data_IF_128456418888
#
_entry.id   IF_128456418888
#
_cell.length_a   1.000
_cell.length_b   1.000
_cell.length_c   1.000
_cell.angle_alpha   90.00
_cell.angle_beta   90.00
_cell.angle_gamma   90.00
#
_symmetry.space_group_name_H-M   'P 1'
#
loop_
_entity.id
_entity.type
_entity.pdbx_description
1 polymer ?
#
# COMPACT_ATOMS: atom_id res chain seq x y z
N UNK A 1 -15.89 -56.23 -35.68
CA UNK A 1 -16.75 -56.61 -34.86
C UNK A 1 -17.84 -56.08 -34.61
N UNK A 2 -18.91 -56.24 -34.68
CA UNK A 2 -20.69 -55.88 -34.66
C UNK A 2 -21.03 -54.85 -33.00
N UNK A 3 -21.86 -54.39 -33.34
CA UNK A 3 -23.16 -53.91 -31.97
C UNK A 3 -22.64 -53.03 -31.47
N UNK A 4 -23.25 -52.07 -31.69
CA UNK A 4 -24.85 -51.27 -31.22
C UNK A 4 -25.04 -50.98 -29.44
N UNK A 5 -25.46 -50.11 -29.18
CA UNK A 5 -26.38 -49.24 -29.38
C UNK A 5 -26.67 -47.82 -28.06
N UNK A 6 -26.65 -46.64 -29.30
CA UNK A 6 -27.70 -45.59 -28.89
C UNK A 6 -28.53 -45.61 -26.99
N UNK A 7 -28.72 -44.64 -27.09
CA UNK A 7 -29.61 -43.84 -26.13
C UNK A 7 -29.60 -42.43 -25.79
N UNK A 8 -30.51 -41.91 -26.13
CA UNK A 8 -30.92 -40.40 -26.48
C UNK A 8 -31.81 -40.39 -25.26
N UNK A 9 -31.97 -39.41 -24.57
CA UNK A 9 -33.06 -38.83 -24.04
C UNK A 9 -32.69 -37.44 -23.06
N UNK A 10 -33.17 -36.44 -23.98
CA UNK A 10 -34.35 -35.32 -23.66
C UNK A 10 -34.50 -35.07 -22.76
N UNK A 11 -34.55 -33.60 -21.71
CA UNK A 11 -35.28 -33.28 -21.32
C UNK A 11 -34.99 -31.84 -20.47
N UNK A 12 -35.50 -31.15 -21.29
CA UNK A 12 -35.84 -29.56 -21.30
C UNK A 12 -36.38 -29.11 -19.79
N UNK A 13 -35.85 -27.25 -19.97
CA UNK A 13 -35.96 -26.61 -19.48
C UNK A 13 -37.41 -26.60 -17.99
N UNK A 14 -37.06 -26.45 -17.25
CA UNK A 14 -38.11 -25.52 -16.73
C UNK A 14 -38.05 -24.09 -15.39
N UNK A 15 -38.86 -23.09 -16.22
CA UNK A 15 -38.60 -22.18 -15.61
C UNK A 15 -40.27 -21.86 -14.98
N UNK A 16 -39.90 -21.16 -13.47
CA UNK A 16 -41.11 -21.21 -12.82
C UNK A 16 -41.09 -19.47 -12.02
N UNK A 17 -41.60 -19.06 -13.33
CA UNK A 17 -43.41 -18.45 -12.75
C UNK A 17 -43.21 -17.74 -11.92
N UNK A 18 -42.87 -16.75 -12.09
CA UNK A 18 -43.91 -15.24 -11.21
C UNK A 18 -45.30 -15.65 -10.53
N UNK A 19 -45.47 -14.76 -9.61
CA UNK A 19 -47.04 -14.39 -9.18
C UNK A 19 -46.81 -13.40 -8.11
N UNK A 20 -47.17 -12.07 -8.71
CA UNK A 20 -47.61 -11.13 -8.10
C UNK A 20 -49.15 -10.97 -6.94
N UNK A 21 -48.87 -10.65 -5.92
CA UNK A 21 -50.32 -9.76 -5.06
C UNK A 21 -49.92 -9.06 -3.84
N UNK A 22 -49.58 -7.50 -4.28
CA UNK A 22 -50.02 -6.73 -4.32
C UNK A 22 -51.02 -6.26 -3.04
N UNK A 23 -50.93 -5.11 -2.39
CA UNK A 23 -51.94 -4.85 -1.72
C UNK A 23 -52.44 -4.87 -0.37
N UNK A 24 -52.47 -4.04 0.83
CA UNK A 24 -52.36 -3.12 1.04
C UNK A 24 -52.30 -2.18 2.89
N UNK A 25 -52.08 -1.30 2.72
CA UNK A 25 -52.19 0.44 3.62
C UNK A 25 -52.22 0.13 5.05
N UNK A 26 -51.38 0.45 5.55
CA UNK A 26 -51.73 1.59 7.26
C UNK A 26 -52.17 1.31 8.15
N UNK A 27 -51.31 0.98 9.37
CA UNK A 27 -51.28 1.79 10.71
C UNK A 27 -49.94 1.91 11.55
N UNK A 28 -49.21 3.16 11.23
CA UNK A 28 -49.35 4.14 12.86
C UNK A 28 -49.82 3.41 14.17
N UNK A 29 -48.57 2.96 14.84
CA UNK A 29 -48.29 4.48 15.83
C UNK A 29 -47.32 3.52 16.56
N UNK A 30 -46.28 3.85 17.36
CA UNK A 30 -46.04 4.10 18.64
C UNK A 30 -44.74 2.79 18.94
N UNK A 31 -43.27 2.81 18.62
CA UNK A 31 -42.78 2.84 19.97
C UNK A 31 -41.41 3.02 19.24
N UNK A 32 -40.65 4.24 19.55
CA UNK A 32 -39.60 4.60 20.33
C UNK A 32 -38.85 3.13 21.01
N UNK A 33 -37.39 3.47 20.64
CA UNK A 33 -36.67 2.29 21.40
C UNK A 33 -36.33 0.98 20.03
N UNK A 34 -35.47 1.36 18.96
CA UNK A 34 -33.78 0.93 18.93
C UNK A 34 -33.28 1.82 18.26
N UNK A 35 -32.95 2.91 19.18
CA UNK A 35 -31.79 3.84 18.85
C UNK A 35 -30.26 3.58 19.94
N UNK A 36 -30.32 2.46 20.06
CA UNK A 36 -29.31 1.97 21.51
C UNK A 36 -28.83 1.04 20.59
N UNK A 37 -27.29 0.96 19.46
CA UNK A 37 -27.38 -0.57 19.14
C UNK A 37 -25.87 -0.21 18.08
N UNK A 38 -25.09 0.73 18.40
CA UNK A 38 -23.86 1.19 17.54
C UNK A 38 -22.93 0.42 18.68
N UNK A 39 -23.33 -0.88 18.87
CA UNK A 39 -22.28 -1.72 19.42
C UNK A 39 -21.13 -1.74 17.77
N UNK A 40 -20.22 -1.23 18.08
CA UNK A 40 -18.66 -1.18 18.05
C UNK A 40 -18.65 -2.44 17.16
N UNK A 41 -18.65 -2.45 16.14
CA UNK A 41 -17.95 -3.40 15.07
C UNK A 41 -16.23 -4.06 15.26
N UNK A 42 -15.87 -4.33 16.40
CA UNK A 42 -14.38 -4.57 16.51
C UNK A 42 -13.79 -5.18 15.11
N UNK A 43 -13.34 -4.72 14.29
CA UNK A 43 -12.83 -4.97 13.40
C UNK A 43 -11.85 -5.59 13.78
N UNK A 44 -12.16 -7.02 13.57
CA UNK A 44 -10.83 -8.16 14.24
C UNK A 44 -9.86 -7.79 13.00
N UNK A 45 -9.30 -7.12 13.38
CA UNK A 45 -7.53 -7.37 12.46
C UNK A 45 -7.44 -8.13 12.78
N UNK A 46 -7.33 -9.69 11.91
CA UNK A 46 -6.34 -10.73 11.78
C UNK A 46 -5.61 -10.28 11.71
N UNK A 47 -4.61 -10.44 12.62
CA UNK A 47 -3.05 -9.88 12.73
C UNK A 47 -2.52 -11.34 12.16
N UNK A 48 -2.37 -11.79 11.32
CA UNK A 48 -1.75 -12.64 10.57
C UNK A 48 -0.15 -12.70 11.40
N UNK A 49 0.48 -13.85 12.21
CA UNK A 49 1.32 -14.15 12.52
C UNK A 49 2.65 -13.25 12.11
N UNK A 50 3.07 -12.25 12.90
CA UNK A 50 3.50 -11.30 12.50
C UNK A 50 5.10 -11.53 12.17
N UNK A 51 5.50 -11.48 11.24
CA UNK A 51 7.04 -11.42 9.92
C UNK A 51 7.29 -10.45 10.26
N UNK A 52 8.37 -10.21 11.30
CA UNK A 52 8.56 -8.46 11.81
C UNK A 52 8.22 -7.25 10.68
N UNK A 53 7.16 -6.94 10.63
CA UNK A 53 6.84 -5.94 9.79
C UNK A 53 7.51 -4.44 10.13
N UNK A 54 8.45 -4.73 10.92
CA UNK A 54 9.60 -3.01 10.88
C UNK A 54 10.69 -3.72 10.28
N UNK A 55 11.25 -5.07 9.60
CA UNK A 55 11.87 -5.17 9.24
C UNK A 55 11.85 -5.09 7.95
N UNK A 56 10.88 -5.35 7.33
CA UNK A 56 10.04 -5.35 5.77
C UNK A 56 10.64 -3.48 5.30
N UNK A 57 10.17 -2.70 6.31
CA UNK A 57 9.87 -1.40 6.39
C UNK A 57 11.04 -0.65 5.82
N UNK A 58 12.14 -1.67 7.39
CA UNK A 58 13.69 -0.64 7.02
C UNK A 58 14.47 -1.47 5.87
N UNK A 59 14.42 -2.65 4.89
CA UNK A 59 14.73 -3.22 4.15
C UNK A 59 14.07 -2.07 2.75
N UNK A 60 12.73 -1.88 3.00
CA UNK A 60 12.69 -1.19 1.53
C UNK A 60 13.05 0.21 1.46
N UNK A 61 13.49 1.37 2.63
CA UNK A 61 13.98 1.98 3.54
C UNK A 61 15.34 2.31 2.85
N UNK A 62 16.31 1.30 3.17
CA UNK A 62 17.30 0.71 2.77
C UNK A 62 17.74 0.66 0.86
N UNK A 63 17.04 0.02 0.27
CA UNK A 63 16.44 -0.37 -1.26
C UNK A 63 16.44 1.34 -1.52
N UNK A 64 15.27 1.93 -1.26
CA UNK A 64 15.03 3.26 -1.86
C UNK A 64 16.36 4.55 -1.43
N UNK A 65 16.55 4.47 -1.03
CA UNK A 65 18.12 5.29 -0.54
C UNK A 65 18.75 4.86 -1.51
N UNK A 66 19.19 3.36 -1.69
CA UNK A 66 20.14 3.12 -2.43
C UNK A 66 20.24 3.57 -4.31
N UNK A 67 18.73 3.72 -4.34
CA UNK A 67 18.60 3.96 -5.68
C UNK A 67 18.82 5.60 -6.11
N UNK A 68 18.07 6.29 -4.99
CA UNK A 68 18.32 8.04 -5.04
C UNK A 68 20.15 8.45 -4.92
N UNK A 69 20.71 7.15 -4.07
CA UNK A 69 22.34 7.57 -4.33
C UNK A 69 23.20 7.95 -5.16
N UNK A 70 22.46 7.09 -6.39
CA UNK A 70 23.46 6.83 -8.08
C UNK A 70 23.27 8.20 -8.41
N UNK A 71 22.71 9.23 -8.28
CA UNK A 71 22.38 10.61 -8.57
C UNK A 71 23.49 11.73 -7.65
N UNK A 72 24.12 11.14 -6.53
CA UNK A 72 24.33 11.93 -5.54
C UNK A 72 25.76 12.27 -6.38
N UNK A 73 26.49 13.82 -6.24
CA UNK A 73 27.48 14.19 -6.83
C UNK A 73 29.14 13.66 -6.66
N UNK A 74 28.95 13.16 -5.40
CA UNK A 74 30.30 12.50 -4.83
C UNK A 74 30.05 11.10 -5.30
N UNK A 75 29.46 10.44 -6.21
CA UNK A 75 29.10 9.15 -6.90
C UNK A 75 28.45 8.39 -5.52
N UNK A 76 28.26 6.98 -5.63
CA UNK A 76 27.09 6.18 -5.57
C UNK A 76 27.71 5.31 -4.14
N UNK A 77 29.13 5.09 -4.22
CA UNK A 77 29.88 4.57 -3.54
C UNK A 77 29.85 5.11 -2.12
N UNK A 78 30.54 6.14 -1.80
CA UNK A 78 30.34 7.17 -0.76
C UNK A 78 29.24 7.42 -0.02
N UNK A 79 27.98 7.53 -0.65
CA UNK A 79 26.77 7.66 -0.59
C UNK A 79 26.43 5.81 0.17
N UNK A 80 26.76 5.20 -0.25
CA UNK A 80 26.80 3.11 0.14
C UNK A 80 27.39 3.15 1.51
N UNK A 81 28.66 3.60 1.33
CA UNK A 81 29.52 3.86 2.88
C UNK A 81 28.62 4.21 3.98
N UNK A 82 28.03 5.70 3.67
CA UNK A 82 27.67 6.36 4.91
C UNK A 82 26.40 5.83 5.38
N UNK A 83 25.56 4.98 4.40
CA UNK A 83 24.40 4.15 4.48
C UNK A 83 24.65 3.56 5.34
N UNK A 84 25.96 2.50 5.21
CA UNK A 84 26.10 1.47 5.36
C UNK A 84 26.34 1.60 6.88
N UNK A 85 27.28 2.68 7.38
CA UNK A 85 28.01 2.88 8.41
C UNK A 85 26.85 2.91 9.84
N UNK A 86 25.73 4.04 8.78
CA UNK A 86 24.43 4.65 9.55
C UNK A 86 23.29 2.75 10.34
N UNK A 87 23.48 2.09 9.39
CA UNK A 87 22.39 0.89 9.97
C UNK A 87 23.33 0.14 10.83
N UNK A 88 24.99 0.03 10.52
CA UNK A 88 25.81 -1.21 11.37
C UNK A 88 25.85 -0.17 12.76
N UNK A 89 25.35 1.18 13.17
CA UNK A 89 25.97 1.81 14.09
C UNK A 89 24.32 1.12 14.74
N UNK A 90 23.20 1.13 14.40
CA UNK A 90 21.76 1.32 14.56
C UNK A 90 21.50 -0.98 14.82
N UNK A 91 22.18 -1.34 14.70
CA UNK A 91 21.70 -2.93 14.61
C UNK A 91 21.22 -3.47 15.71
N UNK A 92 22.14 -2.99 17.01
CA UNK A 92 21.27 -3.43 18.58
C UNK A 92 20.24 -2.84 18.84
N UNK A 93 19.40 -2.00 17.57
CA UNK A 93 18.16 -2.00 18.46
C UNK A 93 17.04 -2.46 18.29
N UNK A 94 16.28 -2.91 19.23
CA UNK A 94 15.21 -3.66 19.24
C UNK A 94 13.65 -2.86 19.80
N UNK A 95 14.19 -1.78 20.42
CA UNK A 95 12.70 -1.38 20.90
C UNK A 95 11.77 -0.53 19.51
N UNK A 96 10.44 -0.76 19.46
CA UNK A 96 10.00 -0.56 18.25
C UNK A 96 9.43 0.80 17.70
N UNK A 97 9.45 1.20 19.05
CA UNK A 97 8.94 2.74 18.83
C UNK A 97 10.49 3.55 18.47
N UNK A 98 11.65 3.33 19.03
CA UNK A 98 13.05 3.72 18.10
C UNK A 98 13.32 3.65 16.91
N UNK A 99 12.68 2.25 16.64
CA UNK A 99 12.77 1.92 14.83
C UNK A 99 11.51 2.72 14.24
N UNK A 100 11.00 2.86 14.75
CA UNK A 100 9.86 3.68 13.91
C UNK A 100 10.40 5.38 13.52
N UNK A 101 10.86 5.77 14.69
CA UNK A 101 12.19 7.04 15.15
C UNK A 101 12.79 7.14 13.67
N UNK A 102 13.64 6.33 13.34
CA UNK A 102 14.85 6.01 12.65
C UNK A 102 13.86 5.97 11.45
N UNK A 103 13.11 5.49 11.03
CA UNK A 103 12.20 5.09 9.74
C UNK A 103 12.60 5.90 9.22
N UNK A 104 11.24 6.96 10.61
CA UNK A 104 11.02 8.32 9.68
C UNK A 104 11.84 9.29 9.44
N UNK A 105 13.46 9.34 10.01
CA UNK A 105 14.49 10.02 10.01
C UNK A 105 14.74 9.85 8.66
N UNK A 106 15.03 8.23 7.98
CA UNK A 106 15.26 8.00 6.78
C UNK A 106 14.06 8.81 5.75
N UNK A 107 12.96 8.29 6.14
CA UNK A 107 12.32 9.50 5.08
C UNK A 107 12.48 10.65 4.67
N UNK A 108 12.59 11.36 5.74
CA UNK A 108 13.18 12.65 5.70
C UNK A 108 14.67 12.99 4.58
N UNK A 109 15.90 12.01 5.11
CA UNK A 109 16.83 11.91 4.16
C UNK A 109 16.29 12.37 2.77
N UNK A 110 15.10 10.96 2.11
CA UNK A 110 14.66 10.58 0.70
C UNK A 110 14.48 12.19 -0.05
N UNK A 111 13.56 12.75 1.07
CA UNK A 111 12.91 14.37 0.84
C UNK A 111 13.97 15.10 0.61
N UNK A 112 15.18 15.20 1.41
CA UNK A 112 16.48 16.24 0.92
C UNK A 112 17.15 15.53 -0.21
N UNK A 113 17.28 14.54 -0.78
CA UNK A 113 17.66 14.13 -2.14
C UNK A 113 16.93 14.49 -3.22
N UNK A 114 15.67 14.30 -2.90
CA UNK A 114 14.95 14.74 -4.31
C UNK A 114 14.76 16.13 -4.22
N UNK A 115 14.38 17.27 -3.32
CA UNK A 115 14.73 18.19 -3.35
C UNK A 115 16.65 18.78 -3.98
N UNK A 116 17.35 18.29 -3.38
CA UNK A 116 18.45 18.39 -3.96
C UNK A 116 18.61 17.83 -5.81
N UNK A 117 18.12 17.14 -6.24
CA UNK A 117 17.59 16.64 -7.43
C UNK A 117 16.99 17.58 -8.17
N UNK A 118 16.15 17.89 -7.86
CA UNK A 118 15.36 19.12 -8.47
C UNK A 118 15.69 20.22 -8.34
N UNK A 119 17.00 20.61 -7.33
CA UNK A 119 17.32 21.92 -7.49
C UNK A 119 18.36 21.71 -8.40
N UNK A 120 18.84 20.96 -8.79
CA UNK A 120 20.18 20.31 -9.76
C UNK A 120 19.64 20.76 -11.06
N UNK A 121 18.73 20.12 -11.16
CA UNK A 121 17.71 19.92 -12.44
C UNK A 121 17.53 21.27 -13.02
N UNK A 122 16.69 22.43 -12.11
CA UNK A 122 16.69 23.60 -12.14
C UNK A 122 17.94 24.78 -12.56
N UNK A 123 19.31 24.38 -11.66
CA UNK A 123 20.20 25.27 -12.11
C UNK A 123 20.78 24.94 -13.56
N UNK A 124 20.58 24.08 -13.78
CA UNK A 124 21.34 23.07 -14.92
C UNK A 124 20.09 23.96 -16.40
N UNK A 125 18.87 23.61 -15.96
CA UNK A 125 17.75 24.51 -17.36
C UNK A 125 18.35 25.80 -16.94
N UNK A 126 17.88 26.56 -16.02
CA UNK A 126 18.00 28.01 -15.52
C UNK A 126 19.46 28.74 -16.31
N UNK A 127 20.36 27.75 -16.29
CA UNK A 127 22.14 28.42 -17.31
C UNK A 127 21.71 28.28 -18.45
N UNK A 128 20.97 27.31 -19.20
CA UNK A 128 21.06 27.10 -20.53
C UNK A 128 19.78 28.19 -21.00
N UNK A 129 19.26 28.74 -20.73
CA UNK A 129 18.05 29.89 -20.99
C UNK A 129 17.77 31.35 -20.74
N UNK A 130 18.77 31.16 -19.45
CA UNK A 130 18.95 32.60 -18.96
C UNK A 130 19.94 33.34 -18.30
N UNK A 131 21.30 32.90 -19.07
CA UNK A 131 22.33 33.10 -19.81
C UNK A 131 22.90 34.02 -20.72
N UNK A 132 22.24 34.83 -20.77
CA UNK A 132 22.13 35.57 -22.07
C UNK A 132 22.95 35.92 -22.93
N UNK A 133 24.50 36.05 -22.48
CA UNK A 133 26.19 36.06 -22.79
C UNK A 133 26.28 34.78 -23.82
N UNK A 134 26.25 34.61 -24.53
CA UNK A 134 26.26 33.35 -25.41
C UNK A 134 26.04 33.24 -26.67
#
# INVERSE_FOLDING_TARGET
MCRTARFTVHCSQRKDKLERRRFCVTARVNLHIIITGVHEVQKAHFVPAMANPLKSEVIRLYKNLLYLGRDYPQGSAYFRERLKSAFMKNRDVTDPEKIKKLVARGDFVIKELEALYFLRKYRAMKKRYYDPDK
#
